data_IF_185169237828
#
_entry.id   IF_185169237828
#
_cell.length_a   1.000
_cell.length_b   1.000
_cell.length_c   1.000
_cell.angle_alpha   90.00
_cell.angle_beta   90.00
_cell.angle_gamma   90.00
#
_symmetry.space_group_name_H-M   'P 1'
#
loop_
_entity.id
_entity.type
_entity.pdbx_description
1 polymer ?
#
# COMPACT_ATOMS: atom_id res chain seq x y z
N UNK A 1 40.43 -34.13 -24.66
CA UNK A 1 40.72 -34.28 -23.51
C UNK A 1 41.25 -33.09 -22.72
N UNK A 2 41.34 -31.96 -23.35
CA UNK A 2 42.12 -30.14 -22.71
C UNK A 2 40.44 -29.44 -22.87
N UNK A 3 39.54 -29.87 -23.53
CA UNK A 3 38.21 -28.86 -23.32
C UNK A 3 37.60 -28.82 -22.32
N UNK A 4 37.57 -30.25 -21.78
CA UNK A 4 36.91 -30.95 -20.44
C UNK A 4 37.45 -30.20 -19.49
N UNK A 5 39.14 -30.23 -19.04
CA UNK A 5 39.79 -29.35 -18.20
C UNK A 5 39.49 -27.76 -18.48
N UNK A 6 39.17 -27.14 -19.12
CA UNK A 6 39.00 -25.93 -19.44
C UNK A 6 37.88 -24.74 -18.88
N UNK A 7 36.72 -26.01 -19.29
CA UNK A 7 35.13 -25.96 -18.78
C UNK A 7 34.74 -26.24 -17.42
N UNK A 8 35.59 -26.94 -16.95
CA UNK A 8 35.78 -27.24 -15.38
C UNK A 8 36.48 -25.96 -14.76
N UNK A 9 37.59 -25.41 -15.38
CA UNK A 9 37.91 -24.38 -15.02
C UNK A 9 37.60 -23.25 -15.11
N UNK A 10 36.37 -22.68 -16.23
CA UNK A 10 35.53 -21.47 -16.48
C UNK A 10 34.76 -21.65 -15.17
N UNK A 11 33.76 -22.48 -15.25
CA UNK A 11 33.08 -23.74 -14.27
C UNK A 11 33.17 -23.08 -12.94
N UNK A 12 34.26 -23.37 -12.45
CA UNK A 12 35.14 -22.93 -11.37
C UNK A 12 35.73 -21.32 -10.80
N UNK A 13 35.84 -21.16 -12.07
CA UNK A 13 36.02 -19.41 -11.69
C UNK A 13 35.13 -18.52 -11.89
N UNK A 14 33.95 -19.03 -12.60
CA UNK A 14 32.60 -18.77 -12.93
C UNK A 14 31.49 -19.01 -11.68
N UNK A 15 31.71 -19.84 -10.94
CA UNK A 15 31.11 -20.65 -9.74
C UNK A 15 31.49 -19.56 -8.25
N UNK A 16 30.39 -18.40 -9.06
CA UNK A 16 30.01 -17.85 -7.47
C UNK A 16 28.91 -18.51 -6.85
N UNK A 17 29.22 -19.06 -5.31
CA UNK A 17 28.32 -19.81 -4.88
C UNK A 17 26.81 -19.11 -4.80
N UNK A 18 25.78 -19.33 -4.96
CA UNK A 18 24.39 -18.49 -5.58
C UNK A 18 24.57 -17.73 -4.33
N UNK A 19 23.91 -16.51 -3.91
CA UNK A 19 23.88 -15.72 -2.94
C UNK A 19 22.28 -16.31 -2.56
N UNK A 20 22.17 -15.45 -1.38
CA UNK A 20 20.85 -15.41 -1.16
C UNK A 20 19.67 -14.73 -1.85
N UNK A 21 19.72 -13.70 -2.69
CA UNK A 21 19.55 -13.20 -3.77
C UNK A 21 18.99 -14.32 -4.84
N UNK A 22 20.91 -14.85 -5.42
CA UNK A 22 20.17 -15.86 -6.54
C UNK A 22 19.26 -16.84 -6.11
N UNK A 23 19.25 -17.26 -4.88
CA UNK A 23 17.94 -17.94 -4.57
C UNK A 23 16.42 -17.43 -4.60
N UNK A 24 16.30 -16.19 -4.17
CA UNK A 24 15.41 -15.02 -4.30
C UNK A 24 14.84 -15.17 -5.43
N UNK A 25 15.72 -15.15 -6.46
CA UNK A 25 15.67 -14.66 -8.12
C UNK A 25 15.22 -16.35 -8.48
N UNK A 26 15.58 -17.34 -8.11
CA UNK A 26 15.36 -18.54 -8.79
C UNK A 26 13.48 -18.67 -8.14
N UNK A 27 13.13 -18.34 -6.70
CA UNK A 27 11.84 -18.89 -6.58
C UNK A 27 10.83 -17.65 -6.94
N UNK A 28 11.38 -16.75 -7.86
CA UNK A 28 10.42 -15.61 -8.69
C UNK A 28 10.46 -16.46 -9.72
N UNK A 29 11.76 -16.75 -10.61
CA UNK A 29 11.69 -17.59 -11.97
C UNK A 29 10.57 -19.04 -11.77
N UNK A 30 10.95 -19.89 -10.62
CA UNK A 30 10.01 -21.12 -10.25
C UNK A 30 8.87 -20.82 -9.77
N UNK A 31 7.77 -19.67 -9.55
CA UNK A 31 6.79 -19.52 -9.46
C UNK A 31 5.97 -19.68 -10.63
N UNK A 32 6.25 -19.39 -11.61
CA UNK A 32 5.58 -19.84 -12.73
C UNK A 32 4.81 -18.10 -13.16
N UNK A 33 5.04 -17.37 -12.51
CA UNK A 33 5.39 -15.70 -13.10
C UNK A 33 5.28 -15.41 -14.54
N UNK A 34 4.80 -14.77 -14.76
CA UNK A 34 4.96 -13.88 -16.62
C UNK A 34 6.63 -13.01 -16.02
N UNK A 35 7.24 -13.36 -17.63
CA UNK A 35 9.01 -13.02 -17.23
C UNK A 35 8.56 -11.36 -16.96
N UNK A 36 7.59 -10.26 -17.46
CA UNK A 36 8.13 -9.18 -17.17
C UNK A 36 7.52 -9.11 -15.76
N UNK A 37 6.62 -9.88 -15.19
CA UNK A 37 6.58 -9.98 -13.65
C UNK A 37 7.55 -10.02 -13.08
N UNK A 38 8.29 -11.40 -13.08
CA UNK A 38 9.66 -11.65 -12.74
C UNK A 38 10.70 -10.84 -12.97
N UNK A 39 10.82 -9.93 -14.10
CA UNK A 39 11.88 -9.26 -14.23
C UNK A 39 11.23 -7.87 -13.19
N UNK A 40 10.11 -7.07 -13.42
CA UNK A 40 9.95 -6.06 -12.39
C UNK A 40 10.36 -6.76 -11.19
N UNK A 41 10.06 -7.66 -10.47
CA UNK A 41 10.15 -8.23 -8.72
C UNK A 41 11.43 -8.75 -8.63
N UNK A 42 12.89 -9.12 -9.92
CA UNK A 42 14.11 -8.96 -9.74
C UNK A 42 14.75 -7.93 -9.26
N UNK A 43 14.17 -6.60 -10.49
CA UNK A 43 14.60 -5.08 -10.03
C UNK A 43 14.49 -4.87 -8.88
N UNK A 44 13.31 -4.88 -8.05
CA UNK A 44 12.95 -4.68 -6.39
C UNK A 44 14.23 -5.00 -5.37
N UNK A 45 14.51 -6.52 -5.68
CA UNK A 45 15.42 -7.09 -4.93
C UNK A 45 16.86 -7.07 -5.13
N UNK A 46 17.59 -6.79 -6.20
CA UNK A 46 18.36 -6.21 -6.78
C UNK A 46 18.80 -4.78 -5.73
N UNK A 47 17.56 -4.05 -6.31
CA UNK A 47 17.77 -2.69 -5.89
C UNK A 47 17.77 -2.50 -4.20
N UNK A 48 16.80 -3.24 -3.59
CA UNK A 48 17.02 -3.36 -1.97
C UNK A 48 18.60 -4.05 -1.62
N UNK A 49 18.93 -5.12 -2.04
CA UNK A 49 20.44 -5.76 -1.53
C UNK A 49 21.47 -4.64 -2.01
N UNK A 50 21.17 -3.60 -2.58
CA UNK A 50 22.04 -3.21 -3.34
C UNK A 50 22.48 -1.58 -2.18
N UNK A 51 21.47 -1.46 -1.71
CA UNK A 51 21.28 -0.26 -0.79
C UNK A 51 21.58 -1.44 0.74
N UNK A 52 21.25 -2.23 1.40
CA UNK A 52 21.05 -3.20 2.01
C UNK A 52 20.94 -4.53 1.73
N UNK A 53 22.26 -5.60 2.33
CA UNK A 53 22.34 -6.79 2.36
C UNK A 53 20.98 -7.43 2.65
N UNK A 54 20.51 -7.74 1.95
CA UNK A 54 19.05 -9.18 2.45
C UNK A 54 20.01 -10.53 2.95
N UNK A 55 21.47 -10.72 3.02
CA UNK A 55 21.53 -11.77 2.84
C UNK A 55 22.09 -11.84 4.33
N UNK A 56 22.60 -10.92 4.81
CA UNK A 56 22.65 -10.28 5.69
C UNK A 56 22.24 -9.88 7.37
N UNK A 57 20.94 -9.97 7.12
CA UNK A 57 19.25 -9.44 7.87
C UNK A 57 19.37 -10.93 8.24
N UNK A 58 19.46 -10.87 9.78
CA UNK A 58 18.96 -12.36 10.14
C UNK A 58 17.84 -12.31 11.58
N UNK A 59 16.83 -11.42 10.53
CA UNK A 59 15.73 -11.11 11.42
C UNK A 59 15.36 -12.85 11.98
N UNK A 60 14.34 -13.01 13.13
CA UNK A 60 13.77 -13.84 13.31
C UNK A 60 12.15 -13.82 12.82
N UNK A 61 12.21 -14.55 12.70
CA UNK A 61 10.85 -14.59 11.80
C UNK A 61 9.45 -15.55 12.19
N UNK A 62 8.56 -15.17 12.57
CA UNK A 62 7.47 -16.12 13.29
C UNK A 62 7.36 -17.65 12.78
N UNK A 63 7.32 -17.63 11.52
CA UNK A 63 7.49 -18.95 10.36
C UNK A 63 8.46 -19.47 10.00
N UNK A 64 9.32 -19.74 11.23
CA UNK A 64 10.82 -20.06 11.36
C UNK A 64 10.75 -20.61 12.87
N UNK A 65 10.40 -21.87 13.02
CA UNK A 65 10.63 -22.56 14.42
C UNK A 65 12.13 -22.71 14.15
N UNK A 66 12.20 -23.24 16.12
CA UNK A 66 13.81 -22.95 16.53
C UNK A 66 14.74 -24.56 16.23
N UNK A 67 13.57 -24.86 15.67
CA UNK A 67 13.63 -26.78 15.33
C UNK A 67 13.85 -27.06 14.06
N UNK A 68 13.42 -25.89 12.83
CA UNK A 68 13.61 -25.84 11.57
C UNK A 68 14.49 -25.82 10.74
N UNK A 69 15.01 -26.74 10.02
CA UNK A 69 16.09 -27.11 9.51
C UNK A 69 16.92 -25.92 8.64
N UNK A 70 18.31 -25.72 8.60
CA UNK A 70 18.82 -24.02 8.14
C UNK A 70 18.10 -24.18 6.47
N UNK A 71 18.25 -25.61 6.02
CA UNK A 71 18.08 -24.99 4.39
C UNK A 71 16.49 -24.64 4.05
N UNK A 72 15.60 -24.97 4.89
CA UNK A 72 14.03 -24.85 4.68
C UNK A 72 14.17 -23.31 5.69
N UNK A 73 14.87 -22.91 6.81
CA UNK A 73 14.40 -21.62 7.02
C UNK A 73 14.87 -20.50 5.95
N UNK A 74 15.91 -20.89 5.30
CA UNK A 74 16.73 -20.48 4.08
C UNK A 74 16.03 -20.11 3.42
N UNK A 75 15.22 -21.21 2.43
CA UNK A 75 14.50 -21.12 1.56
C UNK A 75 12.81 -20.28 1.92
N UNK A 76 12.30 -20.77 3.10
CA UNK A 76 11.59 -19.63 3.27
C UNK A 76 11.67 -18.40 3.70
N UNK A 77 12.75 -17.82 3.95
CA UNK A 77 13.26 -16.24 3.87
C UNK A 77 13.07 -16.02 2.51
N UNK A 78 13.85 -16.91 1.49
CA UNK A 78 13.73 -16.35 0.20
C UNK A 78 12.54 -16.32 -0.96
N UNK A 79 11.68 -17.48 0.00
CA UNK A 79 9.69 -16.98 -0.76
C UNK A 79 9.78 -15.84 0.12
N UNK A 80 10.02 -15.77 1.32
CA UNK A 80 9.55 -14.45 1.90
C UNK A 80 9.48 -13.23 1.22
N UNK A 81 10.80 -13.11 0.82
CA UNK A 81 11.40 -11.98 -0.21
C UNK A 81 10.68 -11.70 -1.28
N UNK A 82 11.08 -12.87 -2.08
CA UNK A 82 10.27 -12.60 -3.52
C UNK A 82 8.26 -12.95 -3.22
N UNK A 83 8.07 -13.42 -2.26
CA UNK A 83 6.73 -13.02 -2.25
C UNK A 83 6.13 -11.86 -1.74
N UNK A 84 7.08 -10.96 -1.10
CA UNK A 84 6.97 -9.19 -0.77
C UNK A 84 7.19 -8.40 -1.76
N UNK A 85 7.95 -9.00 -2.80
CA UNK A 85 8.57 -8.34 -3.89
C UNK A 85 7.01 -7.88 -5.07
N UNK A 86 7.04 -9.33 -5.14
CA UNK A 86 5.34 -9.82 -6.43
C UNK A 86 4.13 -8.55 -5.63
N UNK A 87 4.20 -8.77 -3.69
CA UNK A 87 3.13 -8.17 -3.06
C UNK A 87 3.46 -6.27 -3.59
N UNK A 88 4.54 -5.62 -3.36
CA UNK A 88 4.92 -4.94 -3.88
C UNK A 88 4.12 -4.11 -5.46
N UNK A 89 4.72 -5.26 -6.16
CA UNK A 89 4.08 -5.14 -7.56
C UNK A 89 2.15 -5.49 -8.24
N UNK A 90 1.75 -6.08 -7.07
CA UNK A 90 0.42 -6.00 -7.16
C UNK A 90 -0.29 -4.81 -6.45
N UNK A 91 0.55 -4.71 -5.75
CA UNK A 91 -0.16 -3.05 -4.89
C UNK A 91 -0.04 -2.33 -5.82
N UNK A 92 0.82 -2.00 -6.66
CA UNK A 92 1.39 -0.76 -8.15
C UNK A 92 0.52 -1.51 -9.21
N UNK A 93 -0.79 -2.31 -8.82
CA UNK A 93 -1.46 -2.52 -9.95
C UNK A 93 -1.02 -3.53 -11.15
N UNK A 94 0.02 -4.49 -10.77
CA UNK A 94 0.66 -5.29 -11.52
C UNK A 94 -0.10 -6.72 -11.38
N UNK A 95 -1.00 -7.32 -11.69
CA UNK A 95 -1.92 -8.47 -12.17
C UNK A 95 -1.00 -9.61 -11.66
N UNK A 96 -0.76 -10.29 -10.44
CA UNK A 96 0.12 -11.49 -10.45
C UNK A 96 -0.03 -12.62 -9.30
N UNK A 97 -0.09 -13.09 -8.56
CA UNK A 97 -0.44 -14.26 -7.89
C UNK A 97 0.45 -14.53 -6.64
N UNK A 98 0.97 -13.20 -5.94
CA UNK A 98 1.48 -12.94 -4.93
C UNK A 98 1.08 -13.93 -3.29
N UNK A 99 -0.29 -13.30 -3.05
CA UNK A 99 -1.37 -13.62 -1.98
C UNK A 99 -1.76 -15.48 -2.38
N UNK A 100 -1.44 -15.93 -3.70
CA UNK A 100 -2.05 -17.27 -3.81
C UNK A 100 -0.74 -18.06 -3.36
N UNK A 101 0.38 -17.60 -3.73
CA UNK A 101 2.11 -18.16 -3.78
C UNK A 101 2.70 -18.18 -1.94
N UNK A 102 2.00 -16.84 -1.50
CA UNK A 102 2.35 -16.80 0.42
C UNK A 102 1.67 -18.10 0.70
N UNK A 103 0.33 -18.37 0.35
CA UNK A 103 -0.45 -19.15 1.00
C UNK A 103 0.13 -20.57 0.29
N UNK A 104 0.33 -21.13 -0.64
CA UNK A 104 1.36 -21.94 -1.10
C UNK A 104 2.18 -21.86 -0.65
N UNK A 105 3.27 -21.26 -0.02
CA UNK A 105 4.46 -21.31 0.41
C UNK A 105 4.35 -21.13 1.58
N UNK A 106 3.13 -21.32 2.57
CA UNK A 106 3.01 -21.19 4.04
C UNK A 106 3.81 -20.10 4.54
N UNK A 107 3.65 -18.90 3.86
CA UNK A 107 4.32 -17.72 4.57
C UNK A 107 3.33 -17.12 5.63
N UNK A 108 3.58 -16.85 6.94
CA UNK A 108 3.47 -16.22 7.99
C UNK A 108 3.11 -14.68 7.14
N UNK A 109 1.77 -14.49 7.58
CA UNK A 109 1.23 -13.12 7.03
C UNK A 109 1.85 -11.67 7.64
N UNK A 110 2.13 -11.61 9.07
CA UNK A 110 3.06 -10.79 9.31
C UNK A 110 4.65 -10.42 9.20
N UNK A 111 5.22 -11.76 9.20
CA UNK A 111 6.60 -11.32 8.42
C UNK A 111 6.84 -10.76 7.03
N UNK A 112 5.57 -11.80 6.31
CA UNK A 112 5.58 -11.11 4.43
C UNK A 112 5.11 -9.64 5.08
N UNK A 113 4.15 -9.09 5.91
CA UNK A 113 4.11 -7.42 5.90
C UNK A 113 5.75 -6.70 6.51
N UNK A 114 6.42 -7.43 7.40
CA UNK A 114 7.20 -7.01 7.67
C UNK A 114 7.84 -6.81 6.70
N UNK A 115 8.59 -7.81 5.67
CA UNK A 115 9.34 -7.82 4.75
C UNK A 115 9.01 -6.91 3.53
N UNK A 116 8.06 -7.09 3.37
CA UNK A 116 6.68 -6.19 2.54
C UNK A 116 7.18 -4.51 2.88
N UNK A 117 7.31 -3.84 4.08
CA UNK A 117 7.32 -2.87 4.53
C UNK A 117 9.10 -2.72 4.50
N UNK A 118 9.63 -3.12 4.38
CA UNK A 118 10.88 -3.38 4.60
C UNK A 118 11.69 -3.04 2.94
N UNK A 119 11.19 -3.83 2.05
CA UNK A 119 11.95 -3.25 0.79
C UNK A 119 10.86 -1.74 0.03
N UNK A 120 9.83 -2.34 0.33
CA UNK A 120 9.18 -1.07 0.27
C UNK A 120 10.09 0.53 0.26
N UNK A 121 10.47 0.49 1.86
CA UNK A 121 11.23 1.50 2.19
C UNK A 121 12.54 1.54 1.16
N UNK A 122 13.68 0.58 1.29
CA UNK A 122 14.49 0.64 0.39
C UNK A 122 14.20 1.18 -0.72
N UNK A 123 13.15 0.52 -1.44
CA UNK A 123 13.09 0.94 -3.08
C UNK A 123 12.53 2.04 -3.91
N UNK A 124 11.86 2.47 -2.90
CA UNK A 124 11.30 3.91 -2.71
C UNK A 124 11.65 5.27 -3.55
N UNK A 125 11.19 5.20 -4.99
CA UNK A 125 11.68 6.15 -5.92
C UNK A 125 12.62 5.57 -6.91
N UNK A 126 12.78 4.68 -7.16
CA UNK A 126 13.87 3.95 -7.67
C UNK A 126 13.50 2.91 -8.67
N UNK A 127 12.40 2.37 -8.13
CA UNK A 127 11.78 1.42 -8.91
C UNK A 127 10.98 1.98 -10.06
N UNK A 128 11.03 1.85 -10.78
CA UNK A 128 9.89 2.24 -12.38
C UNK A 128 8.24 1.85 -11.84
N UNK A 129 8.87 0.46 -11.89
CA UNK A 129 7.63 -0.65 -12.02
C UNK A 129 6.55 -0.56 -10.49
N UNK A 130 7.49 0.46 -9.38
CA UNK A 130 6.68 0.32 -8.57
C UNK A 130 5.83 2.17 -7.96
N UNK A 131 6.40 2.89 -8.88
CA UNK A 131 5.90 4.02 -9.07
C UNK A 131 4.91 3.71 -9.79
N UNK A 132 3.57 4.15 -9.45
CA UNK A 132 2.23 4.26 -9.77
C UNK A 132 2.10 5.30 -11.00
N UNK A 133 2.47 5.11 -11.78
CA UNK A 133 3.64 5.93 -13.23
C UNK A 133 2.11 5.62 -14.50
N UNK A 134 1.38 4.86 -13.86
CA UNK A 134 0.51 5.11 -14.81
C UNK A 134 -0.28 6.53 -14.78
N UNK A 135 0.48 7.81 -15.13
CA UNK A 135 -0.02 9.02 -14.66
C UNK A 135 -1.20 9.40 -14.97
N UNK A 136 -1.98 8.50 -15.78
CA UNK A 136 -3.23 9.04 -16.40
C UNK A 136 -4.38 8.38 -15.27
N UNK A 137 -4.40 7.29 -15.02
CA UNK A 137 -4.85 6.34 -14.08
C UNK A 137 -4.93 7.36 -12.51
N UNK A 138 -3.97 8.26 -11.90
CA UNK A 138 -3.86 8.56 -11.20
C UNK A 138 -4.19 10.32 -11.64
N UNK A 139 -4.04 10.89 -12.58
CA UNK A 139 -4.59 11.54 -12.48
C UNK A 139 -6.30 11.56 -13.09
N UNK A 140 -6.61 10.77 -13.51
CA UNK A 140 -8.09 9.80 -13.53
C UNK A 140 -8.49 10.29 -11.93
N UNK A 141 -8.02 9.24 -11.16
CA UNK A 141 -8.52 8.98 -9.67
C UNK A 141 -8.22 10.32 -9.23
N UNK A 142 -7.44 11.53 -9.33
CA UNK A 142 -7.18 12.56 -8.36
C UNK A 142 -8.47 13.76 -8.67
N UNK A 143 -9.63 13.26 -10.33
CA UNK A 143 -9.98 13.96 -10.98
C UNK A 143 -11.58 13.66 -10.43
N UNK A 144 -11.51 12.08 -10.66
CA UNK A 144 -12.55 11.43 -9.64
C UNK A 144 -12.77 11.48 -8.43
N UNK A 145 -12.11 12.45 -7.05
CA UNK A 145 -11.93 12.29 -5.98
C UNK A 145 -12.52 13.95 -5.84
N UNK A 146 -11.54 14.89 -6.81
CA UNK A 146 -11.94 16.30 -7.08
C UNK A 146 -13.47 16.64 -7.52
N UNK A 147 -13.84 15.93 -7.98
CA UNK A 147 -15.18 16.50 -8.56
C UNK A 147 -16.39 16.66 -7.08
N UNK A 148 -16.53 15.31 -6.72
CA UNK A 148 -17.46 15.22 -5.24
C UNK A 148 -16.88 16.46 -4.44
N UNK A 149 -15.55 16.21 -4.32
CA UNK A 149 -15.14 17.34 -3.11
C UNK A 149 -15.56 18.76 -3.76
N UNK A 150 -15.18 19.06 -5.27
CA UNK A 150 -15.73 20.55 -5.67
C UNK A 150 -17.58 20.88 -5.41
N UNK A 151 -17.97 19.46 -5.61
CA UNK A 151 -19.48 19.64 -5.24
C UNK A 151 -19.76 20.05 -3.61
N UNK A 152 -19.10 19.33 -2.84
CA UNK A 152 -19.23 19.40 -1.42
C UNK A 152 -19.22 21.41 -0.80
N UNK A 153 -18.01 21.59 -1.49
CA UNK A 153 -17.77 22.68 -1.36
C UNK A 153 -18.73 23.82 -1.44
N UNK A 154 -19.12 23.19 -2.99
CA UNK A 154 -20.06 24.52 -3.42
C UNK A 154 -21.76 24.50 -2.60
N UNK A 155 -21.96 23.03 -2.08
CA UNK A 155 -22.67 23.28 -1.07
C UNK A 155 -22.47 23.77 -0.16
N UNK A 156 -21.51 23.69 0.56
CA UNK A 156 -21.22 24.19 1.89
C UNK A 156 -20.84 25.77 1.90
N UNK A 157 -20.56 26.40 0.67
CA UNK A 157 -20.33 27.73 0.64
C UNK A 157 -22.06 28.71 0.76
N UNK A 158 -23.12 27.74 0.32
CA UNK A 158 -24.54 28.24 0.52
C UNK A 158 -24.58 28.10 2.09
N UNK A 159 -24.03 27.07 2.59
CA UNK A 159 -24.71 26.61 3.99
C UNK A 159 -23.84 27.88 4.86
N UNK A 160 -22.86 27.53 5.07
CA UNK A 160 -21.86 28.06 6.19
C UNK A 160 -20.88 29.23 5.68
N UNK A 161 -20.96 29.26 4.37
CA UNK A 161 -20.33 30.97 4.13
C UNK A 161 -19.24 30.01 3.42
N UNK A 162 -18.27 31.05 2.28
CA UNK A 162 -17.11 30.63 1.26
C UNK A 162 -15.89 30.53 2.12
N UNK A 163 -15.45 31.31 3.25
CA UNK A 163 -14.35 30.96 4.14
C UNK A 163 -14.81 29.70 4.76
N UNK A 164 -15.43 29.32 5.71
CA UNK A 164 -15.28 28.21 6.26
C UNK A 164 -15.71 26.55 5.29
N UNK A 165 -16.00 26.95 4.18
CA UNK A 165 -16.25 25.89 2.68
C UNK A 165 -14.82 25.80 2.37
N UNK A 166 -14.18 26.31 2.01
CA UNK A 166 -12.49 26.81 1.75
C UNK A 166 -11.63 25.74 2.92
N UNK A 167 -11.71 26.30 3.75
CA UNK A 167 -11.21 25.68 5.34
C UNK A 167 -11.67 24.15 5.62
N UNK A 168 -12.30 24.16 5.39
CA UNK A 168 -13.38 22.27 5.46
C UNK A 168 -12.79 21.75 4.17
N UNK A 169 -12.49 22.27 2.97
CA UNK A 169 -11.77 21.95 1.49
C UNK A 169 -10.63 21.76 2.02
N UNK A 170 -9.74 22.43 1.91
CA UNK A 170 -8.06 22.44 2.13
C UNK A 170 -7.89 21.72 3.32
N UNK A 171 -8.70 20.85 4.52
CA UNK A 171 -8.20 20.07 5.50
C UNK A 171 -9.04 18.80 5.34
N UNK A 172 -9.81 18.73 4.25
CA UNK A 172 -10.57 16.71 3.57
C UNK A 172 -9.38 17.15 2.61
N UNK A 173 -8.64 17.80 1.72
CA UNK A 173 -7.30 17.45 0.78
C UNK A 173 -6.15 16.90 1.67
N UNK A 174 -6.03 17.49 2.91
CA UNK A 174 -4.89 17.26 3.70
C UNK A 174 -5.34 15.68 4.23
N UNK A 175 -6.52 15.68 4.70
CA UNK A 175 -6.80 14.15 5.04
C UNK A 175 -6.79 12.70 3.86
N UNK A 176 -7.57 13.43 2.84
CA UNK A 176 -7.64 12.44 1.60
C UNK A 176 -5.76 12.22 1.59
N UNK A 177 -4.71 12.93 1.36
CA UNK A 177 -3.57 12.85 1.20
C UNK A 177 -2.94 11.82 1.92
N UNK A 178 -3.44 12.50 3.57
CA UNK A 178 -2.40 11.43 4.64
C UNK A 178 -3.37 9.70 4.34
N UNK A 179 -4.32 9.92 4.03
CA UNK A 179 -4.76 8.20 3.66
C UNK A 179 -4.07 7.80 2.20
N UNK A 180 -3.34 8.40 1.84
CA UNK A 180 -2.61 7.67 0.50
C UNK A 180 -3.73 7.65 -1.13
N UNK A 181 -4.49 8.56 -0.82
CA UNK A 181 -5.26 9.17 -1.99
C UNK A 181 -4.64 10.59 -3.36
N UNK A 182 -4.73 10.52 -4.07
CA UNK A 182 -4.25 11.58 -5.09
C UNK A 182 -5.57 12.89 -4.85
N UNK A 183 -5.42 13.86 -4.99
CA UNK A 183 -6.22 14.50 -5.36
C UNK A 183 -5.97 15.95 -6.15
N UNK A 184 -4.67 16.18 -6.12
CA UNK A 184 -4.20 17.47 -6.63
C UNK A 184 -2.96 16.90 -7.82
N UNK A 185 -2.84 17.97 -8.72
CA UNK A 185 -1.89 17.54 -9.81
C UNK A 185 -0.58 17.21 -9.42
N UNK A 186 0.51 16.38 -9.54
CA UNK A 186 1.78 16.17 -8.88
C UNK A 186 1.82 15.28 -7.92
N UNK A 187 0.06 15.04 -7.01
CA UNK A 187 0.06 13.96 -6.12
C UNK A 187 0.09 12.60 -6.63
N UNK A 188 1.27 12.01 -5.40
CA UNK A 188 1.65 10.28 -5.77
C UNK A 188 0.36 9.37 -5.14
N UNK A 189 -0.30 8.64 -5.52
CA UNK A 189 -0.96 7.23 -4.83
C UNK A 189 -0.01 7.08 -3.92
N UNK A 190 -0.84 7.12 -2.72
CA UNK A 190 -0.36 6.03 -1.75
C UNK A 190 -0.17 4.72 -1.53
N UNK A 191 1.43 4.08 -1.22
CA UNK A 191 0.92 2.61 -0.76
C UNK A 191 -0.01 2.58 0.19
N UNK A 192 -0.67 1.02 0.33
CA UNK A 192 -1.75 0.51 1.08
C UNK A 192 -1.19 0.25 2.33
N UNK A 193 -0.05 0.51 3.06
CA UNK A 193 0.35 0.41 4.24
C UNK A 193 -0.31 1.24 5.50
N UNK A 194 -0.60 1.92 5.36
CA UNK A 194 -2.43 2.21 6.13
C UNK A 194 -3.15 0.80 6.49
N UNK A 195 -3.47 0.70 8.22
CA UNK A 195 -4.22 -0.25 8.72
C UNK A 195 -5.67 -0.07 7.71
N UNK A 196 -6.07 1.11 6.90
CA UNK A 196 -7.55 1.39 6.30
C UNK A 196 -6.82 2.00 4.89
N UNK A 197 -6.33 1.57 3.82
CA UNK A 197 -6.14 2.48 2.54
C UNK A 197 -7.49 2.22 1.64
N UNK A 198 -7.89 4.12 1.92
CA UNK A 198 -9.04 4.18 0.85
C UNK A 198 -8.79 4.16 -0.64
N UNK A 199 -7.92 3.54 -0.82
CA UNK A 199 -7.13 3.25 -2.37
C UNK A 199 -8.33 2.37 -3.30
N UNK A 200 -9.02 1.76 -2.31
CA UNK A 200 -10.01 0.84 -3.33
C UNK A 200 -11.83 1.03 -3.30
N UNK A 201 -11.75 2.57 -2.44
CA UNK A 201 -13.38 3.04 -1.88
C UNK A 201 -13.48 3.91 -3.37
N UNK A 202 -15.07 3.75 -3.58
CA UNK A 202 -15.62 4.99 -4.60
C UNK A 202 -15.40 6.51 -4.31
N UNK A 203 -14.96 7.35 -5.19
CA UNK A 203 -14.27 8.09 -5.20
C UNK A 203 -15.41 9.52 -4.52
N UNK A 204 -16.58 9.25 -4.62
CA UNK A 204 -17.94 10.00 -3.91
C UNK A 204 -17.65 9.84 -2.53
N UNK A 205 -17.53 8.64 -1.69
CA UNK A 205 -17.18 7.90 -0.46
C UNK A 205 -16.23 8.43 0.33
N UNK A 206 -14.88 8.73 -0.41
CA UNK A 206 -13.41 9.30 -0.44
C UNK A 206 -14.08 10.57 0.00
N UNK A 207 -14.58 11.12 -0.47
CA UNK A 207 -14.45 12.85 -0.69
C UNK A 207 -15.70 13.10 0.71
N UNK A 208 -17.14 12.29 0.38
CA UNK A 208 -18.27 12.45 1.62
C UNK A 208 -17.05 12.39 2.85
N UNK A 209 -16.66 10.96 3.53
CA UNK A 209 -16.27 10.91 4.61
C UNK A 209 -14.91 12.07 5.22
N UNK A 210 -13.93 12.56 4.14
CA UNK A 210 -13.19 13.25 4.50
C UNK A 210 -13.57 14.88 4.64
N UNK A 211 -14.99 15.38 3.77
CA UNK A 211 -15.59 16.36 4.36
C UNK A 211 -16.08 16.37 5.34
N UNK A 212 -16.42 15.05 5.89
CA UNK A 212 -17.42 14.88 7.27
C UNK A 212 -16.26 15.15 8.34
N UNK A 213 -15.35 14.72 8.18
CA UNK A 213 -14.14 14.61 9.21
C UNK A 213 -13.46 16.04 9.25
N UNK A 214 -13.45 16.70 8.24
CA UNK A 214 -12.72 18.06 8.16
C UNK A 214 -13.98 19.14 8.76
N UNK A 215 -15.37 18.99 8.78
CA UNK A 215 -16.41 19.34 9.27
C UNK A 215 -16.22 19.22 10.85
N UNK A 216 -16.19 18.10 11.28
CA UNK A 216 -15.82 17.97 12.97
C UNK A 216 -14.87 18.17 13.73
N UNK A 217 -13.59 18.22 12.71
CA UNK A 217 -12.27 18.91 13.31
C UNK A 217 -12.43 20.40 13.28
N UNK A 218 -13.44 21.02 12.38
CA UNK A 218 -13.11 22.55 12.42
C UNK A 218 -14.31 22.76 13.22
N UNK A 219 -15.25 21.46 14.07
CA UNK A 219 -16.52 22.43 14.86
C UNK A 219 -17.51 22.76 14.67
N UNK A 220 -17.97 21.95 12.90
CA UNK A 220 -19.16 22.26 12.67
C UNK A 220 -20.07 21.34 13.49
N UNK A 221 -21.51 21.96 13.57
CA UNK A 221 -22.60 21.03 14.27
C UNK A 221 -23.18 19.50 13.34
N UNK A 222 -23.49 18.76 14.23
CA UNK A 222 -24.26 17.74 13.20
C UNK A 222 -24.74 18.00 12.62
N UNK A 223 -25.72 18.98 12.92
CA UNK A 223 -27.07 19.18 12.24
C UNK A 223 -26.72 19.52 10.51
N UNK A 224 -25.55 20.62 10.50
CA UNK A 224 -24.88 21.30 9.41
C UNK A 224 -24.39 20.02 8.67
N UNK A 225 -23.89 18.95 9.44
CA UNK A 225 -23.09 17.82 8.26
C UNK A 225 -24.52 16.92 7.53
N UNK A 226 -25.29 16.59 8.24
CA UNK A 226 -26.73 16.02 8.11
C UNK A 226 -26.97 17.18 7.12
N UNK A 227 -27.56 18.06 7.19
CA UNK A 227 -27.69 18.92 5.83
C UNK A 227 -27.09 18.91 4.99
N UNK A 228 -25.57 19.06 4.79
CA UNK A 228 -24.94 18.78 3.72
C UNK A 228 -25.22 17.44 2.70
N UNK A 229 -24.81 16.27 3.64
CA UNK A 229 -25.19 14.55 3.15
C UNK A 229 -26.73 14.32 2.83
N UNK A 230 -28.10 15.59 3.30
CA UNK A 230 -29.14 15.62 2.26
C UNK A 230 -29.14 15.86 1.18
N UNK A 231 -28.18 16.96 0.96
CA UNK A 231 -28.02 17.86 -0.26
C UNK A 231 -27.35 17.32 -1.40
N UNK A 232 -26.58 16.12 -1.01
CA UNK A 232 -25.43 15.38 -1.87
C UNK A 232 -25.47 14.17 -0.89
N UNK A 233 -26.25 13.29 -1.27
CA UNK A 233 -26.63 12.08 -0.83
C UNK A 233 -24.96 11.07 -1.17
N UNK A 234 -24.20 10.39 -0.48
CA UNK A 234 -23.27 9.20 -1.19
C UNK A 234 -23.41 8.44 -0.63
N UNK A 235 -23.74 7.24 -1.66
CA UNK A 235 -24.01 5.60 -1.32
C UNK A 235 -22.72 5.02 -0.05
N UNK A 236 -23.57 3.81 1.12
CA UNK A 236 -22.29 4.24 1.92
C UNK A 236 -22.07 5.20 2.89
N UNK A 237 -22.25 6.61 3.05
CA UNK A 237 -21.63 7.44 4.06
C UNK A 237 -23.08 7.25 5.12
N UNK A 238 -24.10 6.94 4.95
CA UNK A 238 -24.99 6.68 6.39
C UNK A 238 -24.73 6.27 7.45
N UNK A 239 -23.88 4.47 6.84
CA UNK A 239 -23.32 3.76 7.95
C UNK A 239 -22.23 4.74 8.46
N UNK A 240 -21.20 5.89 8.04
CA UNK A 240 -20.34 6.18 9.10
C UNK A 240 -20.97 7.29 9.48
N UNK A 241 -21.94 7.95 9.03
CA UNK A 241 -22.49 9.44 9.87
C UNK A 241 -23.17 8.44 11.11
N UNK A 242 -23.82 7.18 11.37
CA UNK A 242 -24.81 7.20 12.44
C UNK A 242 -23.40 6.61 13.22
N UNK A 243 -21.78 5.71 13.14
CA UNK A 243 -21.22 5.35 13.71
C UNK A 243 -21.02 6.69 14.46
N UNK A 244 -20.32 7.75 14.02
CA UNK A 244 -19.98 9.11 14.20
C UNK A 244 -20.88 9.42 15.42
N UNK A 245 -22.22 9.43 14.78
CA UNK A 245 -23.34 9.82 15.80
C UNK A 245 -23.20 8.99 17.32
N UNK A 246 -22.68 7.81 16.87
CA UNK A 246 -22.98 6.77 17.95
C UNK A 246 -21.72 6.84 19.19
N UNK A 247 -20.76 6.64 18.46
CA UNK A 247 -19.42 7.34 19.34
C UNK A 247 -19.47 8.92 19.86
N UNK A 248 -20.38 9.66 19.69
CA UNK A 248 -20.20 10.88 20.72
C UNK A 248 -21.25 10.40 21.94
N UNK A 249 -22.26 9.69 21.58
CA UNK A 249 -23.24 9.61 22.82
C UNK A 249 -23.10 8.77 23.79
N UNK A 250 -21.69 7.61 23.69
CA UNK A 250 -21.11 7.57 24.62
C UNK A 250 -19.63 7.99 25.71
N UNK A 251 -20.19 9.33 24.72
CA UNK A 251 -19.13 10.40 25.58
C UNK A 251 -19.81 11.10 26.49
N UNK A 252 -20.95 11.32 26.88
CA UNK A 252 -21.96 12.06 27.15
C UNK A 252 -22.55 11.18 28.81
N UNK A 253 -21.99 10.03 28.70
CA UNK A 253 -22.56 9.71 30.22
C UNK A 253 -21.42 9.16 31.27
N UNK A 254 -20.41 10.67 31.15
CA UNK A 254 -19.94 10.39 32.33
C UNK A 254 -19.97 11.64 33.27
N UNK A 255 -21.12 12.47 33.87
CA UNK A 255 -21.62 13.59 34.51
C UNK A 255 -22.32 12.89 35.27
N UNK A 256 -22.73 12.22 36.07
CA UNK A 256 -23.58 12.30 37.08
C UNK A 256 -22.71 11.50 38.75
N UNK A 257 -22.12 11.35 39.59
CA UNK A 257 -21.69 10.96 40.80
C UNK A 257 -21.12 12.18 41.52
#
# INVERSE_FOLDING_TARGET
PTYRRLDRLQRRMTYSRPGFVDGIIRELVDSGEGRAIVQAATEIIEKADAKESLGAKRHAFNGIPADMPKDDAKQYRQRLYAAAALYLLYQSRHSNRALILAQLWGLEKYDLFFVKKLLGGLVRGEVSSLSNRDHAAVLARARDIRHPLSTYRDHLVSQEGRAVASSVYDLAVRIIRGMGEPVMDGDEMGHPDHPEPWTNHPAGEIAGRAITMAMLELGLSRQSIWELHRTYPVYNLDAFLDRIGSQAREGDFEEEA
#
